data_IF_296964204460
#
_entry.id   IF_296964204460
#
_cell.length_a   1.000
_cell.length_b   1.000
_cell.length_c   1.000
_cell.angle_alpha   90.00
_cell.angle_beta   90.00
_cell.angle_gamma   90.00
#
_symmetry.space_group_name_H-M   'P 1'
#
loop_
_entity.id
_entity.type
_entity.pdbx_description
1 polymer ?
#
# COMPACT_ATOMS: atom_id res chain seq x y z
N UNK A 1 -32.73 -16.41 -18.26
CA UNK A 1 -31.87 -15.81 -18.95
C UNK A 1 -30.48 -15.54 -18.03
N UNK A 2 -29.61 -15.85 -16.98
CA UNK A 2 -28.78 -15.24 -16.30
C UNK A 2 -27.96 -14.06 -17.22
N UNK A 3 -28.69 -12.86 -16.26
CA UNK A 3 -27.93 -11.59 -16.10
C UNK A 3 -26.54 -11.68 -15.64
N UNK A 4 -25.64 -11.71 -16.55
CA UNK A 4 -24.10 -11.71 -15.82
C UNK A 4 -24.10 -10.24 -15.26
N UNK A 5 -23.57 -9.91 -14.60
CA UNK A 5 -22.89 -8.44 -14.27
C UNK A 5 -21.90 -8.36 -15.03
N UNK A 6 -22.23 -7.67 -15.87
CA UNK A 6 -20.95 -6.00 -16.17
C UNK A 6 -20.17 -5.88 -15.57
N UNK A 7 -18.73 -6.49 -15.41
CA UNK A 7 -18.23 -5.83 -14.58
C UNK A 7 -17.49 -4.40 -15.56
N UNK A 8 -17.69 -2.96 -14.86
CA UNK A 8 -17.85 -2.22 -15.97
C UNK A 8 -16.27 -2.65 -15.85
N UNK A 9 -15.10 -2.78 -16.86
CA UNK A 9 -13.86 -3.11 -17.40
C UNK A 9 -12.98 -1.66 -17.24
N UNK A 10 -13.77 -0.34 -17.47
CA UNK A 10 -13.22 0.95 -18.44
C UNK A 10 -12.40 1.67 -17.14
N UNK A 11 -12.45 1.13 -16.00
CA UNK A 11 -11.87 1.94 -15.04
C UNK A 11 -10.40 1.28 -14.91
N UNK A 12 -10.22 0.36 -15.29
CA UNK A 12 -8.72 -0.66 -15.51
C UNK A 12 -8.31 -0.26 -16.81
N UNK A 13 -8.72 -0.14 -17.88
CA UNK A 13 -8.28 0.70 -19.56
C UNK A 13 -7.95 1.97 -19.20
N UNK A 14 -7.99 3.10 -18.18
CA UNK A 14 -8.07 4.42 -18.26
C UNK A 14 -6.70 4.08 -17.65
N UNK A 15 -6.73 3.31 -16.04
CA UNK A 15 -5.17 2.99 -15.62
C UNK A 15 -3.80 2.80 -16.51
N UNK A 16 -4.28 2.00 -17.44
CA UNK A 16 -3.01 0.97 -18.23
C UNK A 16 -2.67 2.11 -19.70
N UNK A 17 -3.97 3.34 -19.74
CA UNK A 17 -3.35 4.16 -20.58
C UNK A 17 -2.75 5.70 -20.09
N UNK A 18 -3.05 5.39 -18.56
CA UNK A 18 -2.74 6.82 -18.30
C UNK A 18 -0.82 5.75 -17.44
N UNK A 19 -0.27 5.07 -18.02
CA UNK A 19 0.27 3.91 -17.84
C UNK A 19 1.46 4.42 -18.73
N UNK A 20 1.07 4.25 -19.89
CA UNK A 20 1.65 4.70 -20.92
C UNK A 20 2.01 5.79 -21.41
N UNK A 21 1.02 7.22 -20.77
CA UNK A 21 1.58 8.38 -21.35
C UNK A 21 2.41 8.85 -20.39
N UNK A 22 2.56 8.59 -19.20
CA UNK A 22 3.72 8.60 -18.28
C UNK A 22 5.05 7.61 -18.72
N UNK A 23 5.32 6.43 -19.19
CA UNK A 23 6.55 5.99 -19.78
C UNK A 23 6.83 6.97 -21.23
N UNK A 24 5.74 7.28 -21.83
CA UNK A 24 6.14 8.16 -22.75
C UNK A 24 6.62 9.49 -22.19
N UNK A 25 6.39 10.10 -21.29
CA UNK A 25 6.63 10.91 -20.56
C UNK A 25 8.51 10.94 -20.11
N UNK A 26 8.29 10.11 -19.52
CA UNK A 26 9.63 9.55 -18.35
C UNK A 26 10.67 9.49 -18.95
N UNK A 27 10.32 9.33 -21.00
CA UNK A 27 11.80 9.69 -21.95
C UNK A 27 12.33 11.48 -21.97
N UNK A 28 11.21 12.36 -21.12
CA UNK A 28 11.56 13.35 -21.69
C UNK A 28 12.06 14.28 -20.50
N UNK A 29 11.30 13.59 -19.55
CA UNK A 29 10.87 14.23 -18.07
C UNK A 29 11.84 13.47 -16.75
N UNK A 30 13.00 13.88 -16.89
CA UNK A 30 14.17 13.00 -15.89
C UNK A 30 13.57 12.97 -14.34
N UNK A 31 12.34 13.75 -14.19
CA UNK A 31 12.28 13.65 -12.76
C UNK A 31 11.17 13.24 -12.44
N UNK A 32 10.34 12.48 -13.32
CA UNK A 32 8.93 11.85 -13.31
C UNK A 32 8.97 10.76 -12.13
N UNK A 33 9.42 10.09 -12.01
CA UNK A 33 10.20 9.15 -10.39
C UNK A 33 9.73 9.88 -9.50
N UNK A 34 10.38 11.06 -9.27
CA UNK A 34 10.78 11.56 -8.17
C UNK A 34 9.24 12.39 -7.66
N UNK A 35 8.54 12.82 -8.56
CA UNK A 35 7.21 13.47 -8.68
C UNK A 35 6.14 12.45 -8.29
N UNK A 36 6.12 11.71 -8.79
CA UNK A 36 4.98 9.90 -8.62
C UNK A 36 5.62 9.67 -7.20
N UNK A 37 6.53 9.72 -6.98
CA UNK A 37 7.07 9.19 -5.17
C UNK A 37 6.64 10.70 -4.24
N UNK A 38 6.89 11.25 -4.26
CA UNK A 38 6.23 12.78 -3.74
C UNK A 38 4.88 12.98 -3.78
N UNK A 39 3.86 12.65 -5.07
CA UNK A 39 2.83 13.09 -4.68
C UNK A 39 2.08 11.50 -3.98
N UNK A 40 2.73 10.47 -4.03
CA UNK A 40 2.28 9.23 -3.48
C UNK A 40 2.07 9.24 -1.93
N UNK A 41 3.43 9.40 -1.55
CA UNK A 41 3.85 10.07 -0.33
C UNK A 41 3.25 10.59 0.81
N UNK A 42 2.73 11.88 -0.08
CA UNK A 42 1.70 12.86 -0.11
C UNK A 42 0.47 12.55 0.66
N UNK A 43 -0.14 11.66 -0.13
CA UNK A 43 -1.50 11.25 -0.42
C UNK A 43 -1.59 9.53 0.88
N UNK A 44 -0.15 9.22 1.22
CA UNK A 44 -0.32 8.17 2.42
C UNK A 44 0.13 9.41 3.73
N UNK A 45 0.66 9.91 3.10
CA UNK A 45 0.75 11.00 4.74
C UNK A 45 -0.57 12.32 5.33
N UNK A 46 -1.33 12.12 4.19
CA UNK A 46 -2.98 12.83 4.68
C UNK A 46 -3.77 11.52 4.65
N UNK A 47 -3.41 10.19 4.64
CA UNK A 47 -4.70 9.59 5.56
C UNK A 47 -4.52 9.15 7.15
N UNK A 48 -5.68 8.89 7.63
CA UNK A 48 -5.56 8.65 8.99
C UNK A 48 -4.54 7.16 9.19
N UNK A 49 -3.84 7.17 10.26
CA UNK A 49 -3.09 6.13 10.52
C UNK A 49 -4.07 4.73 11.16
N UNK A 50 -4.45 5.24 11.62
CA UNK A 50 -6.15 4.04 12.20
C UNK A 50 -6.30 3.73 10.82
N UNK A 51 -7.00 4.49 10.09
CA UNK A 51 -7.73 4.45 8.67
C UNK A 51 -6.71 3.22 8.12
N UNK A 52 -5.41 3.25 7.58
CA UNK A 52 -4.50 3.16 7.08
C UNK A 52 -4.74 1.47 7.34
N UNK A 53 -4.16 1.53 9.08
CA UNK A 53 -3.64 0.08 9.63
C UNK A 53 -5.14 -0.89 9.13
N UNK A 54 -6.35 0.15 9.93
CA UNK A 54 -7.69 -1.37 9.46
C UNK A 54 -7.84 -1.09 8.26
N UNK A 55 -7.47 -0.32 7.26
CA UNK A 55 -7.26 -0.48 5.65
C UNK A 55 -6.94 -1.73 5.08
N UNK A 56 -5.57 -2.45 5.80
CA UNK A 56 -4.18 -3.06 5.61
C UNK A 56 -4.79 -4.24 6.24
N UNK A 57 -5.05 -4.19 7.17
CA UNK A 57 -5.67 -5.51 8.08
C UNK A 57 -7.22 -5.84 7.05
N UNK A 58 -7.69 -5.15 7.04
CA UNK A 58 -9.30 -5.62 6.20
C UNK A 58 -9.16 -6.27 4.80
N UNK A 59 -7.92 -5.79 3.92
CA UNK A 59 -7.67 -6.46 2.49
C UNK A 59 -7.02 -7.24 2.92
N UNK A 60 -5.70 -7.64 3.95
CA UNK A 60 -5.25 -9.03 4.19
C UNK A 60 -6.35 -9.93 4.73
N UNK A 61 -6.78 -9.61 5.40
CA UNK A 61 -7.97 -10.84 5.77
C UNK A 61 -9.00 -11.40 4.81
N UNK A 62 -9.53 -10.32 4.10
CA UNK A 62 -9.88 -10.77 3.12
C UNK A 62 -9.45 -11.57 2.22
N UNK A 63 -8.32 -11.53 2.00
CA UNK A 63 -7.64 -12.33 0.67
C UNK A 63 -7.10 -13.50 1.39
N UNK A 64 -7.10 -13.18 2.49
CA UNK A 64 -6.41 -14.80 3.19
C UNK A 64 -5.98 -15.76 2.97
N UNK A 65 -7.07 -16.55 2.11
CA UNK A 65 -7.03 -17.87 1.56
C UNK A 65 -6.67 -17.62 0.23
N UNK A 66 -6.45 -16.90 -0.63
CA UNK A 66 -6.09 -17.25 -1.81
C UNK A 66 -4.33 -16.63 -1.96
N UNK A 67 -3.33 -17.62 -2.07
CA UNK A 67 -2.52 -17.36 -2.37
C UNK A 67 -1.86 -16.10 -3.49
N UNK A 68 -2.20 -16.01 -4.60
CA UNK A 68 -2.49 -15.33 -5.97
C UNK A 68 -2.71 -13.70 -5.27
N UNK A 69 -3.89 -13.10 -4.58
CA UNK A 69 -4.05 -12.08 -4.20
C UNK A 69 -3.43 -11.64 -3.09
N UNK A 70 -2.61 -12.45 -2.10
CA UNK A 70 -1.92 -12.43 -1.26
C UNK A 70 -0.19 -11.69 -1.96
N UNK A 71 0.24 -12.60 -2.66
CA UNK A 71 1.31 -12.27 -3.54
C UNK A 71 1.19 -11.04 -4.41
N UNK A 72 0.27 -10.87 -4.42
CA UNK A 72 -0.05 -9.29 -5.33
C UNK A 72 -0.06 -8.21 -4.41
N UNK A 73 -0.67 -8.74 -3.45
CA UNK A 73 -0.96 -7.66 -2.17
C UNK A 73 0.93 -7.19 -1.48
N UNK A 74 1.76 -8.81 -1.21
CA UNK A 74 2.96 -8.35 -0.88
C UNK A 74 4.08 -7.73 -1.66
N UNK A 75 3.99 -8.32 -2.92
CA UNK A 75 4.29 -7.63 -4.41
C UNK A 75 4.57 -6.10 -4.16
N UNK A 76 2.98 -5.42 -4.58
CA UNK A 76 3.09 -3.65 -3.89
C UNK A 76 3.92 -3.33 -3.04
N UNK A 77 3.75 -3.84 -1.57
CA UNK A 77 4.14 -3.44 -0.22
C UNK A 77 5.77 -3.64 -0.54
N UNK A 78 6.33 -4.35 -0.87
CA UNK A 78 7.58 -4.49 -1.43
C UNK A 78 8.15 -3.41 -2.48
N UNK A 79 7.18 -2.78 -3.08
CA UNK A 79 7.42 -1.71 -3.93
C UNK A 79 7.65 -0.58 -3.04
N UNK A 80 6.63 -0.36 -2.65
CA UNK A 80 6.14 1.05 -1.70
C UNK A 80 7.51 0.71 -0.50
N UNK A 81 8.04 -0.21 0.07
CA UNK A 81 8.86 -0.32 0.90
C UNK A 81 10.32 -0.64 0.75
N UNK A 82 10.88 -0.57 -0.15
CA UNK A 82 11.97 -0.98 -0.79
C UNK A 82 12.48 -2.36 -0.59
N UNK A 83 11.93 -3.11 -0.60
CA UNK A 83 11.83 -4.20 -0.06
C UNK A 83 11.27 -5.31 0.69
N UNK A 84 10.92 -5.16 1.93
CA UNK A 84 10.25 -5.41 2.99
C UNK A 84 8.88 -5.78 2.77
N UNK A 85 8.32 -7.21 3.03
CA UNK A 85 7.34 -7.57 2.69
C UNK A 85 6.31 -7.01 4.08
N UNK A 86 5.38 -7.51 3.68
CA UNK A 86 4.19 -7.04 4.31
C UNK A 86 4.25 -8.22 5.61
N UNK A 87 4.97 -9.27 5.63
CA UNK A 87 4.84 -9.86 7.12
C UNK A 87 6.18 -9.18 8.38
N UNK A 88 7.19 -9.00 7.27
CA UNK A 88 8.15 -8.24 8.01
C UNK A 88 7.79 -6.92 8.34
N UNK A 89 7.30 -6.03 7.82
CA UNK A 89 6.23 -5.16 8.42
C UNK A 89 5.71 -5.22 9.42
N UNK A 90 4.46 -6.51 9.38
CA UNK A 90 3.77 -6.97 10.56
C UNK A 90 4.96 -6.99 12.05
N UNK A 91 5.52 -8.18 11.62
CA UNK A 91 6.67 -8.43 12.87
C UNK A 91 6.95 -7.08 13.34
N UNK A 92 8.08 -6.38 13.04
CA UNK A 92 8.91 -5.09 13.18
C UNK A 92 7.75 -4.44 14.12
N UNK A 93 6.44 -4.00 13.56
CA UNK A 93 5.42 -3.13 14.39
C UNK A 93 5.14 -4.18 15.26
N UNK A 94 4.79 -5.18 15.27
CA UNK A 94 4.39 -6.25 16.21
C UNK A 94 5.80 -6.26 17.60
N UNK A 95 6.81 -5.88 17.43
CA UNK A 95 7.95 -6.24 18.20
C UNK A 95 8.45 -4.62 18.62
N UNK A 96 8.28 -3.70 18.11
CA UNK A 96 8.16 -2.65 18.52
C UNK A 96 7.38 -1.79 19.60
N UNK A 97 5.89 -2.34 19.32
CA UNK A 97 4.66 -2.27 20.43
C UNK A 97 5.08 -3.33 21.90
N UNK A 98 5.42 -4.29 21.94
CA UNK A 98 5.90 -5.20 22.37
C UNK A 98 7.12 -5.20 23.18
N UNK A 99 8.00 -4.71 22.92
CA UNK A 99 9.38 -3.78 23.33
C UNK A 99 10.05 -2.78 22.96
N UNK A 100 9.81 -1.92 23.69
CA UNK A 100 10.22 -0.10 23.15
C UNK A 100 11.74 0.05 23.29
N UNK A 101 12.58 -1.36 23.47
CA UNK A 101 13.92 -1.10 23.17
C UNK A 101 14.20 -0.61 21.79
N UNK A 102 13.49 -1.54 21.05
CA UNK A 102 14.04 -1.96 19.58
C UNK A 102 13.77 -0.62 18.23
N UNK A 103 13.29 0.76 19.47
CA UNK A 103 13.73 2.20 18.43
C UNK A 103 14.24 1.90 17.05
N UNK A 104 13.30 2.03 16.26
CA UNK A 104 12.60 2.80 15.13
C UNK A 104 11.96 4.14 16.06
N UNK A 105 12.46 5.57 16.02
CA UNK A 105 12.31 6.67 16.49
C UNK A 105 10.85 6.94 16.72
N UNK A 106 9.73 6.16 16.67
CA UNK A 106 8.22 6.42 16.82
C UNK A 106 7.87 5.50 18.19
N UNK A 107 7.61 6.96 19.49
CA UNK A 107 7.86 6.12 20.91
C UNK A 107 5.71 5.86 20.44
N UNK A 108 5.49 4.91 20.88
CA UNK A 108 4.21 4.61 21.22
C UNK A 108 3.07 5.43 21.98
N UNK A 109 1.90 6.02 21.73
CA UNK A 109 1.12 6.58 22.44
C UNK A 109 0.25 5.81 22.85
N UNK A 110 0.39 6.06 24.94
CA UNK A 110 -1.02 5.15 25.67
C UNK A 110 -1.93 5.66 25.66
N UNK A 111 -2.46 6.61 24.88
CA UNK A 111 -3.32 7.45 25.15
C UNK A 111 -5.08 6.61 24.94
N UNK A 112 -5.17 5.47 24.56
CA UNK A 112 -5.99 4.65 24.49
C UNK A 112 -6.43 4.07 25.61
N UNK A 113 -5.33 3.83 26.77
CA UNK A 113 -5.90 3.25 28.12
C UNK A 113 -7.06 3.63 28.79
N UNK A 114 -7.91 4.99 28.48
CA UNK A 114 -9.10 5.28 29.10
C UNK A 114 -10.20 5.05 28.88
#
# INVERSE_FOLDING_TARGET
MKGGIVIDTNIYSDIIETIKELEDMERNMCNLPEVFSQILKDEINANDESRLFNGVKRIIKKYSQNKKELEAIDEMIRVLCGGASINEILQVTKDECTDMSLTTGITVDDSCKN
#
